data_IF_311178304628
#
_entry.id   IF_311178304628
#
_cell.length_a   1.000
_cell.length_b   1.000
_cell.length_c   1.000
_cell.angle_alpha   90.00
_cell.angle_beta   90.00
_cell.angle_gamma   90.00
#
_symmetry.space_group_name_H-M   'P 1'
#
loop_
_entity.id
_entity.type
_entity.pdbx_description
1 polymer ?
#
# COMPACT_ATOMS: atom_id res chain seq x y z
N UNK A 1 1.81 -9.71 -27.34
CA UNK A 1 3.23 -9.78 -27.61
C UNK A 1 3.72 -8.12 -26.54
N UNK A 2 4.52 -8.56 -25.31
CA UNK A 2 5.01 -7.35 -24.84
C UNK A 2 6.27 -6.97 -25.33
N UNK A 3 6.42 -6.28 -25.10
CA UNK A 3 8.12 -5.56 -26.20
C UNK A 3 8.76 -5.54 -25.11
N UNK A 4 10.22 -6.09 -25.82
CA UNK A 4 11.05 -7.11 -24.92
C UNK A 4 11.61 -6.03 -23.87
N UNK A 5 11.59 -4.74 -24.41
CA UNK A 5 12.12 -3.68 -23.17
C UNK A 5 10.94 -3.70 -22.09
N UNK A 6 9.74 -3.37 -22.38
CA UNK A 6 8.67 -3.73 -20.90
C UNK A 6 8.85 -5.34 -20.01
N UNK A 7 9.21 -6.43 -20.60
CA UNK A 7 9.06 -7.30 -19.85
C UNK A 7 10.60 -7.75 -19.37
N UNK A 8 11.56 -6.55 -19.49
CA UNK A 8 12.90 -7.12 -18.70
C UNK A 8 12.31 -6.86 -16.72
N UNK A 9 11.97 -5.96 -16.75
CA UNK A 9 11.74 -5.24 -15.40
C UNK A 9 10.88 -6.64 -14.49
N UNK A 10 9.98 -7.23 -15.36
CA UNK A 10 9.52 -8.35 -14.77
C UNK A 10 10.25 -9.64 -14.28
N UNK A 11 11.09 -10.08 -15.59
CA UNK A 11 12.11 -11.37 -15.41
C UNK A 11 13.35 -10.54 -14.62
N UNK A 12 13.16 -10.06 -14.56
CA UNK A 12 14.79 -9.48 -13.35
C UNK A 12 14.06 -10.04 -11.57
N UNK A 13 12.82 -9.32 -11.79
CA UNK A 13 11.81 -9.75 -10.61
C UNK A 13 11.59 -11.15 -10.14
N UNK A 14 11.23 -11.82 -11.28
CA UNK A 14 10.83 -13.30 -11.15
C UNK A 14 12.61 -14.11 -10.58
N UNK A 15 13.51 -13.65 -11.13
CA UNK A 15 14.72 -14.62 -11.16
C UNK A 15 15.22 -13.89 -9.65
N UNK A 16 15.36 -12.82 -9.14
CA UNK A 16 15.25 -12.38 -7.96
C UNK A 16 14.34 -13.43 -6.60
N UNK A 17 13.34 -13.22 -7.08
CA UNK A 17 12.46 -13.87 -6.25
C UNK A 17 12.61 -15.98 -5.88
N UNK A 18 13.20 -15.81 -6.78
CA UNK A 18 13.26 -17.45 -7.33
C UNK A 18 14.37 -17.68 -6.14
N UNK A 19 16.01 -16.42 -6.45
CA UNK A 19 17.23 -16.96 -5.74
C UNK A 19 17.09 -16.88 -4.36
N UNK A 20 15.67 -15.86 -4.21
CA UNK A 20 14.97 -15.46 -2.36
C UNK A 20 14.80 -16.43 -1.96
N UNK A 21 14.09 -17.60 -2.56
CA UNK A 21 12.92 -18.43 -2.05
C UNK A 21 13.91 -19.37 -2.00
N UNK A 22 15.10 -19.58 -2.66
CA UNK A 22 15.54 -20.59 -2.40
C UNK A 22 16.70 -20.75 -1.31
N UNK A 23 17.62 -18.93 -0.96
CA UNK A 23 17.87 -19.19 0.21
C UNK A 23 16.94 -18.77 1.75
N UNK A 24 16.35 -18.33 1.37
CA UNK A 24 15.00 -19.33 2.57
C UNK A 24 14.72 -20.58 3.07
N UNK A 25 14.77 -21.29 1.73
CA UNK A 25 14.94 -22.92 2.20
C UNK A 25 16.13 -23.53 2.28
N UNK A 26 17.40 -22.64 2.67
CA UNK A 26 18.46 -23.18 3.36
C UNK A 26 19.12 -23.00 4.42
N UNK A 27 18.29 -21.82 5.07
CA UNK A 27 18.53 -21.02 6.26
C UNK A 27 17.12 -21.12 6.98
N UNK A 28 16.00 -21.91 6.78
CA UNK A 28 14.96 -22.10 7.62
C UNK A 28 15.81 -23.32 8.31
N UNK A 29 15.48 -23.00 9.80
CA UNK A 29 15.60 -24.01 10.93
C UNK A 29 13.91 -24.42 11.31
N UNK A 30 13.77 -25.64 11.68
CA UNK A 30 12.70 -26.13 12.08
C UNK A 30 12.45 -25.81 13.69
N UNK A 31 11.39 -24.90 13.84
CA UNK A 31 11.25 -24.74 15.46
C UNK A 31 10.24 -25.83 16.28
N UNK A 32 10.09 -25.45 17.57
CA UNK A 32 9.38 -26.64 18.68
C UNK A 32 8.05 -25.91 18.22
N UNK A 33 7.76 -25.23 17.89
CA UNK A 33 6.14 -25.43 17.26
C UNK A 33 6.08 -25.29 15.49
N UNK A 34 5.35 -26.29 15.10
CA UNK A 34 4.92 -26.31 13.83
C UNK A 34 4.83 -25.01 12.73
N UNK A 35 4.19 -23.95 13.34
CA UNK A 35 3.96 -23.02 12.80
C UNK A 35 4.73 -21.33 12.48
N UNK A 36 5.94 -22.13 13.58
CA UNK A 36 6.75 -21.04 13.41
C UNK A 36 8.22 -21.52 12.63
N UNK A 37 9.01 -21.07 12.52
CA UNK A 37 10.42 -21.24 11.70
C UNK A 37 11.06 -20.15 11.87
N UNK A 38 12.29 -20.63 12.66
CA UNK A 38 13.34 -19.16 12.51
C UNK A 38 14.44 -19.66 11.24
N UNK A 39 14.06 -18.56 10.88
CA UNK A 39 14.83 -17.90 9.51
C UNK A 39 15.97 -16.99 9.59
N UNK A 40 17.59 -17.51 9.76
CA UNK A 40 18.48 -16.42 9.74
C UNK A 40 18.48 -15.82 11.56
N UNK A 41 17.94 -16.84 12.67
CA UNK A 41 17.95 -16.73 13.87
C UNK A 41 16.59 -15.75 14.39
N UNK A 42 16.01 -15.12 13.34
CA UNK A 42 14.43 -13.85 13.22
C UNK A 42 13.61 -15.37 13.52
N UNK A 43 12.82 -15.13 14.05
CA UNK A 43 11.63 -15.82 13.73
C UNK A 43 10.62 -15.46 12.64
N UNK A 44 9.77 -16.13 11.64
CA UNK A 44 9.34 -15.97 10.24
C UNK A 44 8.30 -14.99 10.79
N UNK A 45 7.40 -15.33 11.68
CA UNK A 45 6.38 -14.22 11.95
C UNK A 45 6.93 -12.49 11.92
N UNK A 46 8.59 -12.42 12.64
CA UNK A 46 9.49 -10.96 12.59
C UNK A 46 9.42 -10.91 11.31
N UNK A 47 10.15 -11.99 10.61
CA UNK A 47 10.89 -11.83 9.33
C UNK A 47 9.27 -11.28 8.33
N UNK A 48 7.93 -11.94 8.27
CA UNK A 48 6.82 -11.69 7.19
C UNK A 48 6.51 -10.39 8.25
N UNK A 49 6.55 -9.97 9.35
CA UNK A 49 5.97 -8.59 9.81
C UNK A 49 7.30 -7.35 9.10
N UNK A 50 8.61 -7.90 9.31
CA UNK A 50 9.64 -6.95 8.28
C UNK A 50 9.44 -6.64 7.01
N UNK A 51 8.81 -7.82 6.25
CA UNK A 51 8.93 -7.58 5.05
C UNK A 51 7.78 -6.67 4.34
N UNK A 52 6.66 -7.06 5.05
CA UNK A 52 5.44 -5.88 4.76
C UNK A 52 5.54 -5.06 5.27
N UNK A 53 6.16 -4.81 6.44
CA UNK A 53 6.48 -3.23 6.53
C UNK A 53 7.38 -2.38 5.56
N UNK A 54 8.47 -3.22 4.65
CA UNK A 54 9.84 -2.99 4.03
C UNK A 54 8.73 -2.85 2.23
N UNK A 55 8.15 -3.70 2.38
CA UNK A 55 7.13 -3.58 1.13
C UNK A 55 6.18 -2.13 0.56
N UNK A 56 5.77 -2.29 1.94
CA UNK A 56 4.85 -0.50 2.50
C UNK A 56 5.65 0.27 1.82
N UNK A 57 6.55 0.51 2.90
CA UNK A 57 7.92 2.10 3.34
C UNK A 57 8.23 1.58 1.24
N UNK A 58 8.93 1.04 0.96
CA UNK A 58 8.87 0.88 -0.27
C UNK A 58 7.96 1.35 -1.68
N UNK A 59 6.96 0.80 -1.59
CA UNK A 59 5.58 1.40 -2.42
C UNK A 59 5.25 2.66 -1.95
N UNK A 60 5.56 3.07 -0.62
CA UNK A 60 5.38 4.71 -0.60
C UNK A 60 6.08 5.65 -0.97
N UNK A 61 7.85 5.08 -0.88
CA UNK A 61 8.64 5.83 -1.76
C UNK A 61 8.46 5.97 -2.73
N UNK A 62 8.02 5.11 -3.37
CA UNK A 62 8.32 4.77 -5.16
C UNK A 62 6.61 5.60 -5.25
N UNK A 63 6.07 5.89 -5.06
CA UNK A 63 4.78 6.67 -5.48
C UNK A 63 5.05 7.94 -5.15
N UNK A 64 5.37 8.21 -4.05
CA UNK A 64 5.66 9.50 -3.65
C UNK A 64 6.88 10.13 -4.60
N UNK A 65 7.79 9.60 -5.27
CA UNK A 65 8.70 9.92 -6.17
C UNK A 65 8.08 10.40 -7.52
N UNK A 66 7.07 9.59 -7.61
CA UNK A 66 5.81 9.50 -9.08
C UNK A 66 5.24 10.57 -8.70
N UNK A 67 4.84 10.93 -7.69
CA UNK A 67 3.61 12.24 -7.46
C UNK A 67 4.77 13.58 -7.04
N UNK A 68 5.80 13.23 -7.12
CA UNK A 68 6.69 14.81 -7.27
C UNK A 68 7.23 15.14 -8.76
N UNK A 69 7.31 13.86 -9.65
CA UNK A 69 7.50 14.08 -11.32
C UNK A 69 6.47 14.27 -11.90
N UNK A 70 5.33 13.91 -11.47
CA UNK A 70 3.90 13.56 -12.16
C UNK A 70 2.80 14.59 -11.48
N UNK A 71 3.19 16.09 -11.39
CA UNK A 71 2.18 17.09 -10.69
C UNK A 71 1.10 16.65 -11.10
N UNK A 72 0.26 16.05 -10.93
CA UNK A 72 -1.26 16.26 -11.70
C UNK A 72 -2.01 16.92 -10.79
N UNK A 73 -2.01 18.14 -10.06
CA UNK A 73 -2.52 19.16 -9.26
C UNK A 73 -3.63 19.70 -10.28
N UNK A 74 -4.35 19.97 -11.40
CA UNK A 74 -5.30 20.16 -11.93
C UNK A 74 -6.50 19.72 -11.49
N UNK A 75 -6.63 19.03 -11.05
CA UNK A 75 -7.91 18.54 -10.52
C UNK A 75 -8.55 18.85 -8.87
N UNK A 76 -7.41 19.04 -8.59
CA UNK A 76 -7.30 20.06 -7.02
C UNK A 76 -7.25 21.19 -7.35
N UNK A 77 -6.73 21.56 -8.41
CA UNK A 77 -7.19 23.76 -8.60
C UNK A 77 -8.34 23.77 -9.11
N UNK A 78 -8.85 22.95 -10.07
CA UNK A 78 -10.07 23.05 -10.59
C UNK A 78 -11.33 22.89 -9.77
N UNK A 79 -11.29 21.82 -8.75
CA UNK A 79 -12.56 21.25 -7.95
C UNK A 79 -11.91 21.32 -6.16
N UNK A 80 -11.49 21.86 -6.01
CA UNK A 80 -11.17 22.02 -4.90
C UNK A 80 -12.17 21.14 -3.56
N UNK A 81 -13.49 21.60 -3.93
CA UNK A 81 -14.15 20.98 -2.80
C UNK A 81 -14.20 19.53 -2.70
N UNK A 82 -14.88 19.36 -4.13
CA UNK A 82 -14.72 17.66 -4.49
C UNK A 82 -13.59 16.92 -4.22
N UNK A 83 -11.92 17.21 -4.84
CA UNK A 83 -11.06 17.22 -3.85
C UNK A 83 -10.99 16.61 -2.29
N UNK A 84 -12.00 18.02 -1.72
CA UNK A 84 -11.57 17.71 -0.40
C UNK A 84 -12.80 16.29 0.04
N UNK A 85 -13.77 16.62 -0.45
CA UNK A 85 -14.75 15.34 -0.07
C UNK A 85 -14.38 14.07 -0.41
N UNK A 86 -13.28 14.17 -1.30
CA UNK A 86 -13.23 12.82 -1.87
C UNK A 86 -11.73 11.91 -1.12
N UNK A 87 -10.97 12.77 -0.59
CA UNK A 87 -10.19 12.57 0.75
C UNK A 87 -10.76 12.27 1.78
N UNK A 88 -11.80 13.12 2.17
CA UNK A 88 -12.72 12.77 3.19
C UNK A 88 -13.20 11.17 3.44
N UNK A 89 -13.76 11.13 2.57
CA UNK A 89 -14.22 9.57 1.49
C UNK A 89 -13.56 8.29 1.94
N UNK A 90 -12.28 8.96 1.08
CA UNK A 90 -11.19 7.48 0.92
C UNK A 90 -10.22 7.85 2.55
N UNK A 91 -10.61 8.69 3.57
CA UNK A 91 -10.03 8.11 4.62
C UNK A 91 -10.35 7.69 5.45
N UNK A 92 -11.99 8.49 5.79
CA UNK A 92 -12.94 8.15 6.75
C UNK A 92 -13.65 6.83 6.56
N UNK A 93 -13.92 6.34 5.59
CA UNK A 93 -15.16 5.35 5.01
C UNK A 93 -14.50 3.72 5.59
N UNK A 94 -13.10 3.36 5.16
CA UNK A 94 -12.29 2.46 5.38
C UNK A 94 -11.91 2.35 6.48
N UNK A 95 -11.69 3.38 7.03
CA UNK A 95 -10.82 3.60 8.33
C UNK A 95 -12.40 3.07 9.39
N UNK A 96 -13.59 3.61 8.84
CA UNK A 96 -14.78 3.63 9.45
C UNK A 96 -15.22 2.21 9.70
N UNK A 97 -14.84 1.65 8.83
CA UNK A 97 -15.40 -0.11 8.64
C UNK A 97 -14.63 -0.44 9.23
N UNK A 98 -13.24 -0.66 9.15
CA UNK A 98 -12.10 -1.08 10.40
C UNK A 98 -12.21 -1.20 11.19
N UNK A 99 -12.66 0.23 11.75
CA UNK A 99 -13.17 0.49 13.12
C UNK A 99 -14.25 -0.69 14.16
N UNK A 100 -15.19 -0.13 13.03
CA UNK A 100 -16.62 -0.80 13.79
C UNK A 100 -16.34 -2.80 13.62
N UNK A 101 -15.24 -3.05 12.68
CA UNK A 101 -15.03 -4.33 12.93
C UNK A 101 -14.45 -4.87 13.57
N UNK A 102 -13.21 -4.20 14.41
CA UNK A 102 -12.33 -4.37 15.84
C UNK A 102 -13.13 -4.10 16.82
N UNK A 103 -14.35 -3.10 17.45
CA UNK A 103 -15.19 -2.97 17.99
C UNK A 103 -16.32 -4.52 18.24
N UNK A 104 -17.04 -4.82 16.90
CA UNK A 104 -17.42 -6.13 16.90
C UNK A 104 -16.84 -7.57 16.87
N UNK A 105 -15.14 -7.07 17.13
CA UNK A 105 -14.42 -8.55 17.62
C UNK A 105 -14.47 -8.04 19.39
N UNK A 106 -15.14 -7.54 19.96
CA UNK A 106 -14.83 -7.25 21.56
C UNK A 106 -14.20 -6.41 21.69
N UNK A 107 -13.11 -5.61 20.96
CA UNK A 107 -12.39 -4.67 21.55
C UNK A 107 -13.04 -3.37 22.04
N UNK A 108 -12.82 -3.00 23.07
CA UNK A 108 -13.25 -2.24 23.76
C UNK A 108 -13.27 -0.44 23.20
N UNK A 109 -13.95 0.19 23.29
CA UNK A 109 -14.51 1.34 22.91
C UNK A 109 -13.23 2.65 24.04
N UNK A 110 -12.18 2.69 23.89
CA UNK A 110 -11.18 3.46 24.77
C UNK A 110 -10.97 4.26 23.78
N UNK A 111 -9.84 5.28 24.46
CA UNK A 111 -8.87 6.26 23.72
C UNK A 111 -7.82 6.13 22.82
N UNK A 112 -7.06 4.76 23.24
CA UNK A 112 -6.15 3.63 22.76
C UNK A 112 -7.01 3.58 21.02
N UNK A 113 -8.07 3.24 20.93
CA UNK A 113 -8.72 2.69 20.15
C UNK A 113 -9.36 4.01 19.02
N UNK A 114 -9.80 4.91 20.05
CA UNK A 114 -9.88 6.14 18.90
C UNK A 114 -8.61 6.71 18.36
N UNK A 115 -7.19 6.40 19.11
CA UNK A 115 -6.28 7.18 18.62
C UNK A 115 -5.70 6.36 17.16
N UNK A 116 -5.94 4.69 17.35
CA UNK A 116 -5.58 3.99 16.31
C UNK A 116 -6.76 4.06 15.19
N UNK A 117 -8.11 4.54 15.09
CA UNK A 117 -8.73 5.08 14.14
C UNK A 117 -8.44 6.20 13.59
N UNK A 118 -7.92 7.22 14.53
CA UNK A 118 -7.49 8.59 13.85
C UNK A 118 -5.90 8.35 12.98
N UNK A 119 -5.24 7.23 13.30
CA UNK A 119 -3.85 7.21 12.80
C UNK A 119 -4.63 6.51 11.40
N UNK A 120 -5.40 5.79 11.25
CA UNK A 120 -6.19 4.84 10.17
C UNK A 120 -6.44 5.71 9.68
N UNK A 121 -7.44 6.65 9.31
CA UNK A 121 -7.68 8.39 9.10
C UNK A 121 -6.35 8.81 7.71
N UNK A 122 -5.72 8.74 9.07
CA UNK A 122 -4.30 9.87 8.36
C UNK A 122 -3.71 8.96 7.84
N UNK A 123 -3.48 7.68 7.68
CA UNK A 123 -2.68 6.81 6.64
C UNK A 123 -3.46 6.21 5.63
N UNK A 124 -4.90 6.42 5.60
CA UNK A 124 -5.61 6.20 3.81
C UNK A 124 -5.73 7.58 3.21
N UNK A 125 -5.95 8.80 3.94
CA UNK A 125 -5.87 10.33 3.29
C UNK A 125 -4.73 10.66 2.70
N UNK A 126 -3.66 10.34 3.54
CA UNK A 126 -2.10 10.33 2.99
C UNK A 126 -2.09 9.42 1.40
N UNK A 127 -2.27 8.32 1.93
CA UNK A 127 -2.26 7.07 0.67
C UNK A 127 -3.36 7.86 -0.74
N UNK A 128 -3.78 8.19 -0.53
CA UNK A 128 -4.98 8.70 -1.22
C UNK A 128 -4.17 10.16 -1.87
N UNK A 129 -3.61 11.01 -0.97
CA UNK A 129 -3.43 12.14 -1.58
C UNK A 129 -2.42 12.00 -2.49
N UNK A 130 -1.30 11.17 -2.01
CA UNK A 130 -0.16 10.42 -2.92
C UNK A 130 -0.80 9.79 -4.74
N UNK A 131 -1.65 9.09 -4.44
CA UNK A 131 -2.06 8.26 -5.47
C UNK A 131 -2.64 9.48 -6.40
N UNK A 132 -3.19 10.64 -6.14
CA UNK A 132 -3.54 11.98 -6.59
C UNK A 132 -2.37 12.43 -7.16
N UNK A 133 -2.00 12.86 -6.55
CA UNK A 133 -0.57 13.93 -6.71
C UNK A 133 0.49 13.04 -7.34
N UNK A 134 0.50 11.55 -7.36
CA UNK A 134 1.16 10.88 -8.78
C UNK A 134 0.86 10.51 -9.83
N UNK A 135 -0.49 11.42 -10.45
CA UNK A 135 -1.05 10.78 -11.72
C UNK A 135 -1.75 9.40 -11.62
N UNK A 136 -1.62 8.89 -10.68
CA UNK A 136 -2.29 7.38 -10.75
C UNK A 136 -3.59 7.22 -11.38
N UNK A 137 -4.42 7.79 -10.69
CA UNK A 137 -5.47 7.97 -11.57
C UNK A 137 -5.97 8.39 -12.39
N UNK A 138 -5.36 9.42 -13.61
CA UNK A 138 -5.08 9.92 -14.52
C UNK A 138 -4.80 8.57 -15.58
N UNK A 139 -3.72 7.68 -15.08
CA UNK A 139 -2.72 6.62 -15.97
C UNK A 139 -3.62 5.79 -15.99
N UNK A 140 -4.21 5.43 -14.69
CA UNK A 140 -5.15 4.25 -14.86
C UNK A 140 -6.88 4.14 -15.30
N UNK A 141 -7.47 5.40 -14.76
CA UNK A 141 -8.19 5.84 -15.40
C UNK A 141 -8.68 7.25 -16.77
N UNK A 142 -7.83 6.76 -17.44
CA UNK A 142 -7.31 8.03 -18.72
C UNK A 142 -9.18 7.85 -19.48
N UNK A 143 -9.17 9.66 -19.67
CA UNK A 143 -10.32 10.29 -20.13
C UNK A 143 -10.48 9.49 -21.06
N UNK A 144 -11.68 9.26 -21.37
CA UNK A 144 -12.25 8.70 -22.80
C UNK A 144 -12.38 9.69 -24.26
N UNK A 145 -11.27 9.93 -24.93
CA UNK A 145 -11.42 10.49 -25.61
C UNK A 145 -13.01 10.63 -26.89
N UNK A 146 -13.84 10.86 -26.37
CA UNK A 146 -14.53 10.99 -26.92
C UNK A 146 -16.21 11.39 -26.33
N UNK A 147 -16.27 12.83 -26.32
CA UNK A 147 -17.51 13.81 -26.43
C UNK A 147 -16.98 15.23 -26.09
N UNK A 148 -16.63 15.72 -27.13
CA UNK A 148 -16.70 17.34 -27.28
C UNK A 148 -18.37 17.71 -26.96
N UNK A 149 -18.85 18.12 -25.55
CA UNK A 149 -20.24 18.95 -25.89
C UNK A 149 -19.83 20.35 -24.92
#
# INVERSE_FOLDING_TARGET
MLDPIEGLPVAIGAVFGIILAYLFKLHSKPDINEFTKTIFSISSQQFINLLIISMAATFFIVISTIAIIIKDTRFITENPGLFFGEICFASFVPSTILFVSTLVRGVGFTALTIEEYLLLVSKFGITHLLFQLSGYYSYVFPKRSGTQA
#
